data_IF_424090370048
#
_entry.id   IF_424090370048
#
_cell.length_a   1.000
_cell.length_b   1.000
_cell.length_c   1.000
_cell.angle_alpha   90.00
_cell.angle_beta   90.00
_cell.angle_gamma   90.00
#
_symmetry.space_group_name_H-M   'P 1'
#
loop_
_entity.id
_entity.type
_entity.pdbx_description
1 polymer ?
#
# COMPACT_ATOMS: atom_id res chain seq x y z
N UNK A 1 -24.61 20.98 -25.30
CA UNK A 1 -23.07 21.93 -24.79
C UNK A 1 -22.45 20.22 -24.66
N UNK A 2 -21.50 19.56 -25.74
CA UNK A 2 -20.63 18.53 -25.46
C UNK A 2 -19.53 18.83 -24.51
N UNK A 3 -19.48 17.68 -23.44
CA UNK A 3 -18.74 17.72 -22.81
C UNK A 3 -17.56 17.42 -23.31
N UNK A 4 -16.40 18.10 -22.95
CA UNK A 4 -14.60 17.22 -24.12
C UNK A 4 -14.19 16.24 -23.03
N UNK A 5 -14.14 14.98 -24.03
CA UNK A 5 -13.39 13.57 -23.40
C UNK A 5 -12.56 13.85 -22.41
N UNK A 6 -11.85 14.49 -22.43
CA UNK A 6 -10.76 14.88 -21.37
C UNK A 6 -11.72 15.10 -19.82
N UNK A 7 -12.35 15.82 -19.83
CA UNK A 7 -13.05 16.24 -18.74
C UNK A 7 -14.16 15.32 -18.37
N UNK A 8 -14.98 14.30 -18.99
CA UNK A 8 -15.58 12.88 -18.69
C UNK A 8 -14.54 12.26 -18.38
N UNK A 9 -13.40 12.36 -18.97
CA UNK A 9 -12.78 11.09 -17.97
C UNK A 9 -12.21 11.54 -16.95
N UNK A 10 -11.91 12.47 -16.46
CA UNK A 10 -11.42 13.04 -14.94
C UNK A 10 -12.63 13.39 -14.15
N UNK A 11 -14.27 13.32 -14.34
CA UNK A 11 -15.04 13.05 -13.76
C UNK A 11 -15.25 12.27 -13.47
N UNK A 12 -15.15 10.77 -14.05
CA UNK A 12 -15.43 9.09 -14.04
C UNK A 12 -13.92 8.69 -12.84
N UNK A 13 -12.52 9.49 -12.96
CA UNK A 13 -11.72 9.29 -12.21
C UNK A 13 -11.92 9.34 -10.60
N UNK A 14 -12.42 10.80 -10.72
CA UNK A 14 -12.85 11.41 -8.97
C UNK A 14 -13.75 10.39 -8.60
N UNK A 15 -14.89 10.19 -9.55
CA UNK A 15 -16.06 9.74 -9.00
C UNK A 15 -15.59 8.14 -8.31
N UNK A 16 -14.73 7.25 -9.25
CA UNK A 16 -14.31 6.19 -8.73
C UNK A 16 -13.65 6.21 -7.68
N UNK A 17 -12.53 7.28 -7.96
CA UNK A 17 -11.23 7.33 -6.35
C UNK A 17 -12.70 7.55 -4.84
N UNK A 18 -13.78 8.50 -5.01
CA UNK A 18 -14.75 8.68 -3.89
C UNK A 18 -15.43 7.34 -4.03
N UNK A 19 -15.75 6.85 -4.48
CA UNK A 19 -16.81 5.53 -4.02
C UNK A 19 -16.14 4.80 -3.80
N UNK A 20 -14.45 4.41 -4.16
CA UNK A 20 -13.43 3.70 -3.82
C UNK A 20 -13.46 4.10 -2.16
N UNK A 21 -13.09 5.29 -1.74
CA UNK A 21 -12.75 5.86 -0.30
C UNK A 21 -14.45 5.42 0.77
N UNK A 22 -15.45 6.21 -0.08
CA UNK A 22 -16.67 5.80 0.79
C UNK A 22 -17.12 4.36 1.28
N UNK A 23 -16.35 3.65 0.21
CA UNK A 23 -16.91 2.04 0.67
C UNK A 23 -15.96 1.45 1.65
N UNK A 24 -14.58 2.06 2.04
CA UNK A 24 -13.91 2.14 2.89
C UNK A 24 -14.09 2.59 4.12
N UNK A 25 -14.67 3.52 4.22
CA UNK A 25 -15.08 4.06 5.73
C UNK A 25 -15.56 3.35 6.76
N UNK A 26 -14.71 3.25 8.57
CA UNK A 26 -15.66 2.42 9.36
C UNK A 26 -16.51 2.39 9.79
N UNK A 27 -17.00 3.23 9.68
CA UNK A 27 -18.69 3.21 10.16
C UNK A 27 -19.50 2.65 8.85
N UNK A 28 -20.41 1.80 8.68
CA UNK A 28 -21.34 1.44 7.78
C UNK A 28 -22.27 2.12 7.77
N UNK A 29 -23.04 2.54 8.74
CA UNK A 29 -23.83 3.22 9.01
C UNK A 29 -23.76 4.91 7.72
N UNK A 30 -22.73 5.10 7.72
CA UNK A 30 -21.98 6.80 7.08
C UNK A 30 -21.75 6.09 5.63
N UNK A 31 -20.98 4.90 5.74
CA UNK A 31 -20.97 4.34 4.53
C UNK A 31 -22.06 4.28 3.67
N UNK A 32 -23.14 3.96 3.91
CA UNK A 32 -24.20 3.51 3.45
C UNK A 32 -25.18 5.00 2.67
N UNK A 33 -25.59 5.89 3.71
CA UNK A 33 -25.47 7.38 3.49
C UNK A 33 -24.57 8.18 2.34
N UNK A 34 -23.12 8.00 2.59
CA UNK A 34 -22.29 8.77 1.81
C UNK A 34 -22.33 8.13 0.24
N UNK A 35 -22.36 6.76 0.34
CA UNK A 35 -22.79 6.33 -1.15
C UNK A 35 -24.14 6.64 -1.96
N UNK A 36 -25.01 6.86 -1.08
CA UNK A 36 -26.17 6.89 -1.57
C UNK A 36 -26.03 8.76 -2.11
N UNK A 37 -25.50 9.78 -1.21
CA UNK A 37 -25.68 11.14 -1.46
C UNK A 37 -24.50 11.27 -2.53
N UNK A 38 -23.33 10.68 -2.68
CA UNK A 38 -22.67 10.50 -4.12
C UNK A 38 -23.51 10.12 -5.15
N UNK A 39 -24.48 9.15 -5.35
CA UNK A 39 -24.79 8.37 -6.23
C UNK A 39 -25.75 9.92 -6.63
N UNK A 40 -26.70 10.28 -5.93
CA UNK A 40 -27.54 11.41 -6.38
C UNK A 40 -26.67 12.68 -6.66
N UNK A 41 -25.89 13.25 -6.00
CA UNK A 41 -24.80 14.65 -6.59
C UNK A 41 -24.43 14.34 -7.77
N UNK A 42 -23.89 13.34 -8.03
CA UNK A 42 -23.37 13.07 -9.43
C UNK A 42 -24.24 12.42 -10.88
N UNK A 43 -25.57 12.28 -10.36
CA UNK A 43 -26.72 12.03 -10.92
C UNK A 43 -27.87 13.16 -11.17
N UNK A 44 -27.66 14.39 -10.69
CA UNK A 44 -28.47 15.19 -10.48
C UNK A 44 -27.50 16.36 -11.63
N UNK A 45 -27.84 15.97 -12.99
CA UNK A 45 -27.38 17.18 -14.10
C UNK A 45 -28.72 18.43 -14.12
N UNK A 46 -29.29 18.50 -12.60
CA UNK A 46 -30.05 20.12 -12.82
C UNK A 46 -29.71 21.47 -11.87
N UNK A 47 -28.25 21.14 -11.08
CA UNK A 47 -27.87 21.76 -10.31
C UNK A 47 -27.61 22.88 -11.44
N UNK A 48 -27.66 24.47 -10.96
CA UNK A 48 -26.85 25.66 -11.80
C UNK A 48 -25.57 25.84 -12.21
N UNK A 49 -24.82 24.82 -11.27
CA UNK A 49 -23.21 25.22 -11.13
C UNK A 49 -22.41 24.60 -12.09
N UNK A 50 -21.21 25.29 -12.65
CA UNK A 50 -20.30 24.85 -13.52
C UNK A 50 -19.83 23.46 -13.18
N UNK A 51 -19.42 22.69 -14.00
CA UNK A 51 -18.73 21.43 -13.83
C UNK A 51 -17.66 21.04 -13.08
N UNK A 52 -16.97 22.60 -13.24
CA UNK A 52 -15.69 22.85 -12.98
C UNK A 52 -15.74 23.22 -11.42
N UNK A 53 -16.70 23.55 -10.44
CA UNK A 53 -16.79 24.05 -9.54
C UNK A 53 -17.67 22.77 -8.73
N UNK A 54 -18.03 21.88 -9.31
CA UNK A 54 -18.64 20.74 -9.02
C UNK A 54 -17.16 19.80 -8.90
N UNK A 55 -16.77 19.83 -9.75
CA UNK A 55 -15.11 18.88 -9.50
C UNK A 55 -14.16 19.41 -8.37
N UNK A 56 -14.19 20.50 -8.28
CA UNK A 56 -12.73 21.57 -6.80
C UNK A 56 -14.11 21.27 -5.73
N UNK A 57 -15.23 21.13 -5.70
CA UNK A 57 -15.87 20.83 -4.37
C UNK A 57 -16.14 19.27 -3.79
N UNK A 58 -15.50 18.19 -5.40
CA UNK A 58 -15.73 16.67 -5.06
C UNK A 58 -14.17 16.59 -4.70
N UNK A 59 -12.77 17.19 -5.55
CA UNK A 59 -11.56 17.13 -4.77
C UNK A 59 -11.85 18.02 -3.85
N UNK A 60 -12.15 19.01 -2.77
CA UNK A 60 -11.80 19.36 -1.29
C UNK A 60 -13.22 17.94 -0.38
N UNK A 61 -13.56 17.28 -1.01
CA UNK A 61 -14.40 16.25 -0.18
C UNK A 61 -12.93 14.77 -0.26
N UNK A 62 -12.71 14.94 -1.38
CA UNK A 62 -11.54 13.71 -1.53
C UNK A 62 -10.36 13.90 -0.79
N UNK A 63 -9.75 14.95 -0.56
CA UNK A 63 -8.93 15.14 0.11
C UNK A 63 -8.82 15.51 1.67
N UNK A 64 -10.38 15.68 2.80
CA UNK A 64 -10.47 15.25 3.54
C UNK A 64 -11.46 13.86 3.53
N UNK A 65 -11.69 12.65 2.93
CA UNK A 65 -11.81 11.52 3.23
C UNK A 65 -10.59 10.82 2.69
N UNK A 66 -9.64 11.30 2.20
CA UNK A 66 -8.09 10.54 2.15
C UNK A 66 -7.14 10.79 3.77
N UNK A 67 -7.77 11.78 4.46
CA UNK A 67 -7.24 12.03 5.99
C UNK A 67 -8.08 11.16 7.05
N UNK A 68 -9.76 11.13 7.01
CA UNK A 68 -10.50 10.54 7.76
C UNK A 68 -10.69 9.30 7.77
N UNK A 69 -9.89 8.44 6.36
CA UNK A 69 -10.27 7.53 5.88
C UNK A 69 -9.16 6.77 6.42
N UNK A 70 -9.01 5.80 7.09
CA UNK A 70 -7.57 4.78 7.20
C UNK A 70 -7.35 4.39 6.21
N UNK A 71 -5.82 4.13 5.64
CA UNK A 71 -5.27 4.12 4.48
C UNK A 71 -5.56 2.25 3.94
N UNK A 72 -6.34 1.99 3.26
CA UNK A 72 -6.63 0.46 2.73
C UNK A 72 -4.97 -0.17 2.73
N UNK A 73 -4.15 -1.16 3.41
CA UNK A 73 -3.15 -1.25 2.48
C UNK A 73 -3.34 -2.26 1.18
N UNK A 74 -4.33 -2.13 0.33
CA UNK A 74 -4.06 -2.45 -1.04
C UNK A 74 -3.53 -2.48 -2.25
N UNK A 75 -2.14 -1.71 -1.52
CA UNK A 75 -0.96 -1.33 -2.14
C UNK A 75 0.51 -1.75 -1.86
N UNK A 76 0.30 -2.35 -0.67
CA UNK A 76 1.21 -3.19 -0.23
C UNK A 76 1.43 -5.13 -0.24
N UNK A 77 1.23 -4.99 -1.47
CA UNK A 77 0.86 -6.50 -2.06
C UNK A 77 2.46 -6.66 -2.82
N UNK A 78 3.09 -6.73 -1.98
CA UNK A 78 4.08 -7.61 -2.36
C UNK A 78 4.14 -8.47 -1.24
N UNK A 79 2.86 -9.76 -1.01
CA UNK A 79 2.53 -10.77 -0.13
C UNK A 79 1.78 -11.69 -1.01
N UNK A 80 1.21 -11.69 -2.11
CA UNK A 80 0.66 -12.58 -2.47
C UNK A 80 1.56 -13.64 -3.68
N UNK A 81 2.98 -13.81 -3.18
CA UNK A 81 3.92 -14.49 -4.68
C UNK A 81 5.78 -14.03 -3.24
N UNK A 82 5.40 -12.92 -2.42
CA UNK A 82 6.82 -13.54 -1.88
C UNK A 82 7.20 -13.69 -0.46
N UNK A 83 6.76 -14.70 -0.54
CA UNK A 83 6.89 -15.43 1.02
C UNK A 83 8.27 -15.96 1.05
N UNK A 84 8.71 -15.29 2.68
CA UNK A 84 10.04 -16.02 2.61
C UNK A 84 10.17 -17.73 3.03
N UNK A 85 10.46 -18.38 2.45
CA UNK A 85 10.41 -20.44 2.29
C UNK A 85 11.84 -20.19 2.87
N UNK A 86 11.61 -20.85 4.32
CA UNK A 86 12.57 -21.44 4.99
C UNK A 86 12.69 -23.11 5.20
N UNK A 87 13.95 -23.67 4.64
CA UNK A 87 13.55 -25.11 4.55
C UNK A 87 14.55 -25.33 5.80
N UNK A 88 14.71 -26.65 5.98
CA UNK A 88 15.47 -27.60 7.22
C UNK A 88 15.14 -28.86 7.00
N UNK A 89 16.54 -29.51 6.54
CA UNK A 89 16.91 -31.41 6.31
C UNK A 89 15.80 -31.48 5.11
N UNK A 90 15.65 -30.29 3.97
CA UNK A 90 15.01 -31.06 2.78
C UNK A 90 13.36 -30.74 2.95
N UNK A 91 13.04 -29.89 4.23
CA UNK A 91 11.23 -30.13 4.22
C UNK A 91 11.31 -28.30 4.46
N UNK A 92 10.12 -28.25 4.04
CA UNK A 92 9.61 -26.77 3.91
C UNK A 92 8.72 -26.39 5.38
N UNK A 93 9.55 -25.81 6.37
CA UNK A 93 8.46 -25.18 7.19
C UNK A 93 7.51 -24.32 7.21
N UNK A 94 6.28 -24.37 7.57
CA UNK A 94 5.21 -24.07 7.42
C UNK A 94 4.98 -22.59 7.31
N UNK A 95 4.34 -21.64 6.32
CA UNK A 95 4.41 -20.12 5.71
C UNK A 95 3.29 -19.30 7.18
N UNK A 96 4.14 -18.75 8.15
CA UNK A 96 3.74 -18.12 9.05
C UNK A 96 4.26 -16.26 8.92
N UNK A 97 3.52 -15.34 8.07
CA UNK A 97 3.89 -14.01 8.53
C UNK A 97 4.50 -13.73 9.49
N UNK A 98 5.95 -14.03 9.80
CA UNK A 98 6.26 -13.65 11.03
C UNK A 98 7.52 -14.22 11.10
N UNK A 99 8.35 -14.16 12.00
CA UNK A 99 9.18 -14.87 12.56
C UNK A 99 9.19 -16.38 12.90
N UNK A 100 9.89 -17.33 12.44
CA UNK A 100 9.38 -18.67 12.84
C UNK A 100 10.27 -18.92 14.09
N UNK A 101 10.33 -19.23 15.41
CA UNK A 101 10.25 -19.57 16.62
C UNK A 101 10.47 -20.99 17.15
N UNK A 102 11.48 -21.41 17.23
CA UNK A 102 11.86 -22.76 17.72
C UNK A 102 11.12 -22.90 19.33
N UNK A 103 10.84 -24.26 19.79
CA UNK A 103 10.41 -24.60 20.63
C UNK A 103 10.86 -23.66 21.74
N UNK A 104 12.17 -23.54 22.09
CA UNK A 104 13.17 -22.39 23.01
C UNK A 104 12.62 -21.42 22.89
N UNK A 105 11.77 -20.38 22.37
CA UNK A 105 11.28 -19.33 21.90
C UNK A 105 12.33 -18.79 21.07
N UNK A 106 13.18 -19.04 20.45
CA UNK A 106 14.34 -18.24 19.39
C UNK A 106 13.71 -18.39 18.03
N UNK A 107 13.98 -16.90 17.58
CA UNK A 107 13.49 -16.63 15.96
C UNK A 107 14.68 -17.48 15.33
N UNK A 108 13.94 -18.23 14.71
CA UNK A 108 14.26 -19.50 13.18
C UNK A 108 14.96 -18.29 11.86
N UNK A 109 15.90 -17.32 11.74
CA UNK A 109 16.40 -17.21 10.65
C UNK A 109 17.46 -17.76 9.97
N UNK A 110 17.64 -17.96 8.99
CA UNK A 110 19.04 -19.12 7.91
C UNK A 110 20.27 -17.63 7.84
N UNK A 111 20.22 -16.97 8.67
CA UNK A 111 21.35 -16.11 8.93
C UNK A 111 22.27 -16.46 9.73
N UNK A 112 23.76 -17.18 9.31
CA UNK A 112 24.91 -16.88 10.44
C UNK A 112 25.68 -16.13 10.62
N UNK A 113 24.84 -15.17 11.78
CA UNK A 113 26.17 -14.20 12.25
C UNK A 113 25.27 -12.94 12.57
N UNK A 114 24.34 -13.51 14.11
CA UNK A 114 23.99 -12.65 15.25
C UNK A 114 23.50 -11.35 14.97
N UNK A 115 22.75 -10.91 15.54
CA UNK A 115 22.04 -10.09 16.08
C UNK A 115 22.20 -8.32 15.59
N UNK A 116 21.80 -8.25 14.43
CA UNK A 116 21.50 -6.98 13.71
C UNK A 116 20.24 -6.91 13.30
N UNK A 117 19.63 -6.08 13.25
CA UNK A 117 17.82 -5.60 13.08
C UNK A 117 18.39 -5.66 10.90
N UNK A 118 17.25 -6.15 10.39
CA UNK A 118 17.11 -6.65 9.03
C UNK A 118 17.74 -5.35 8.33
N UNK A 119 17.26 -3.97 8.80
CA UNK A 119 16.82 -2.47 8.74
C UNK A 119 18.54 -1.87 8.67
N UNK A 120 18.95 -2.29 9.77
CA UNK A 120 20.37 -1.64 9.91
C UNK A 120 21.84 -2.81 9.14
N UNK A 121 20.99 -3.73 8.78
CA UNK A 121 22.41 -4.72 7.96
C UNK A 121 22.02 -3.98 6.44
N UNK A 122 20.86 -3.75 6.05
CA UNK A 122 20.47 -3.13 4.74
C UNK A 122 20.98 -1.62 4.46
N UNK A 123 20.84 -1.13 5.57
CA UNK A 123 21.64 0.36 5.61
C UNK A 123 23.15 0.31 5.58
N UNK A 124 23.62 -0.67 5.72
CA UNK A 124 25.33 -0.86 6.08
C UNK A 124 25.60 -1.17 4.94
N UNK A 125 24.99 -2.42 4.12
CA UNK A 125 24.99 -2.75 2.57
C UNK A 125 25.01 -1.49 1.55
N UNK A 126 23.96 -0.85 1.83
CA UNK A 126 23.98 0.47 1.03
C UNK A 126 25.35 1.28 1.06
N UNK A 127 25.80 1.54 2.33
CA UNK A 127 26.80 2.45 3.02
C UNK A 127 28.37 1.66 1.90
N UNK A 128 28.36 0.11 2.24
CA UNK A 128 29.51 0.17 1.52
C UNK A 128 29.62 -0.17 0.20
N UNK A 129 28.45 -0.37 -0.53
CA UNK A 129 28.20 0.03 -2.03
C UNK A 129 28.30 1.52 -2.52
N UNK A 130 28.37 1.91 -1.84
CA UNK A 130 28.54 3.88 -1.80
C UNK A 130 29.84 3.84 -1.84
N UNK A 131 30.74 3.19 -0.79
CA UNK A 131 32.22 3.16 -0.54
C UNK A 131 32.62 2.56 -1.73
N UNK A 132 31.96 1.81 -2.78
CA UNK A 132 32.98 1.12 -3.39
C UNK A 132 33.13 0.18 -3.52
N UNK A 133 32.74 -0.85 -2.23
CA UNK A 133 32.83 -2.44 -1.80
C UNK A 133 31.83 -2.78 -2.56
N UNK A 134 31.79 -3.39 -3.78
CA UNK A 134 30.39 -3.84 -4.07
C UNK A 134 30.28 -5.44 -3.84
N UNK A 135 31.04 -6.22 -3.15
CA UNK A 135 31.13 -7.71 -2.32
C UNK A 135 31.94 -7.46 -0.78
N UNK A 136 31.73 -8.26 -0.45
CA UNK A 136 32.49 -8.97 0.69
C UNK A 136 33.60 -9.90 0.75
N UNK A 137 33.96 -10.12 -0.76
CA UNK A 137 34.81 -11.67 -1.74
C UNK A 137 35.92 -11.14 -1.11
N UNK A 138 36.79 -9.84 -0.58
CA UNK A 138 37.95 -9.56 0.03
C UNK A 138 38.06 -10.41 1.54
N UNK A 139 36.62 -10.30 2.23
CA UNK A 139 36.69 -10.20 3.39
C UNK A 139 36.42 -12.11 3.61
N UNK A 140 35.68 -13.04 2.31
CA UNK A 140 36.26 -14.17 2.57
C UNK A 140 37.09 -14.65 2.19
N UNK A 141 38.58 -14.66 1.86
CA UNK A 141 39.55 -14.91 1.56
C UNK A 141 39.52 -15.52 0.06
N UNK A 142 38.68 -15.11 -0.94
CA UNK A 142 39.22 -15.13 -2.62
C UNK A 142 39.77 -14.01 -2.77
N UNK A 143 41.06 -14.27 -3.46
CA UNK A 143 41.99 -13.48 -4.20
C UNK A 143 41.50 -13.89 -5.70
#
# INVERSE_FOLDING_TARGET
MATSPALAAQVRHVYRELMFMAKHMPKESQRNKALTELRTAFRDTKSEESIEDRLKKAEARMSFLRITTPQTRRRRNHGDGSGTWVYRDGKKLTESNGTLRDDKGRVHTNWSGSNLDPCSVKRHNVSLRRAGFANNSHAKGFF
#
